data_IF_992707067198
#
_entry.id   IF_992707067198
#
_cell.length_a   1.000
_cell.length_b   1.000
_cell.length_c   1.000
_cell.angle_alpha   90.00
_cell.angle_beta   90.00
_cell.angle_gamma   90.00
#
_symmetry.space_group_name_H-M   'P 1'
#
loop_
_entity.id
_entity.type
_entity.pdbx_description
1 polymer ?
#
# COMPACT_ATOMS: atom_id res chain seq x y z
N UNK A 1 0.24 -7.76 -8.54
CA UNK A 1 0.54 -7.06 -10.01
C UNK A 1 1.92 -5.90 -9.84
N UNK A 2 3.12 -6.28 -10.72
CA UNK A 2 4.44 -5.83 -10.03
C UNK A 2 4.06 -4.31 -11.01
N UNK A 3 4.09 -3.02 -9.92
CA UNK A 3 4.46 -1.60 -10.41
C UNK A 3 5.80 -1.37 -10.43
N UNK A 4 7.05 -1.48 -11.57
CA UNK A 4 7.78 -1.15 -11.13
C UNK A 4 8.41 0.11 -10.48
N UNK A 5 9.31 -0.13 -9.85
CA UNK A 5 10.21 0.86 -8.79
C UNK A 5 9.73 2.21 -9.46
N UNK A 6 9.92 2.86 -10.33
CA UNK A 6 9.73 4.27 -10.87
C UNK A 6 8.43 4.83 -10.70
N UNK A 7 7.06 4.15 -10.06
CA UNK A 7 5.76 4.36 -10.03
C UNK A 7 5.51 4.65 -8.49
N UNK A 8 6.81 4.13 -7.51
CA UNK A 8 6.81 4.66 -6.02
C UNK A 8 5.99 6.02 -5.89
N UNK A 9 6.93 6.52 -6.28
CA UNK A 9 6.82 8.05 -5.98
C UNK A 9 5.48 8.41 -6.43
N UNK A 10 4.72 8.12 -7.10
CA UNK A 10 3.60 8.14 -7.56
C UNK A 10 2.57 7.72 -6.83
N UNK A 11 2.86 6.70 -5.80
CA UNK A 11 2.12 5.80 -4.53
C UNK A 11 1.06 7.71 -3.64
N UNK A 12 2.11 8.10 -2.95
CA UNK A 12 1.66 8.86 -2.05
C UNK A 12 0.56 10.10 -3.37
N UNK A 13 0.73 10.53 -4.10
CA UNK A 13 -0.12 10.99 -5.45
C UNK A 13 -1.30 10.08 -5.33
N UNK A 14 -1.26 9.13 -5.53
CA UNK A 14 -2.66 8.35 -5.90
C UNK A 14 -3.43 8.11 -4.34
N UNK A 15 -3.08 7.79 -2.83
CA UNK A 15 -3.52 8.18 -1.82
C UNK A 15 -4.23 9.72 -1.50
N UNK A 16 -3.42 10.44 -2.09
CA UNK A 16 -3.63 11.94 -1.43
C UNK A 16 -5.11 12.04 -2.52
N UNK A 17 -5.05 11.66 -3.78
CA UNK A 17 -6.36 11.59 -4.90
C UNK A 17 -7.39 10.61 -3.96
N UNK A 18 -7.48 9.68 -4.00
CA UNK A 18 -8.51 8.52 -3.19
C UNK A 18 -8.96 9.05 -2.08
N UNK A 19 -8.32 9.63 -1.01
CA UNK A 19 -8.84 10.41 0.00
C UNK A 19 -9.22 11.85 0.42
N UNK A 20 -9.47 12.29 -1.12
CA UNK A 20 -10.12 13.85 -1.87
C UNK A 20 -10.77 13.06 -2.20
N UNK A 21 -11.38 12.11 -3.49
CA UNK A 21 -12.23 12.39 -4.10
C UNK A 21 -12.80 11.17 -3.50
N UNK A 22 -12.94 10.08 -3.06
CA UNK A 22 -13.57 8.43 -2.84
C UNK A 22 -13.42 9.15 -0.98
N UNK A 23 -13.78 9.41 0.02
CA UNK A 23 -13.95 9.83 1.44
C UNK A 23 -14.77 8.59 1.84
N UNK A 24 -15.35 7.64 0.93
CA UNK A 24 -16.27 6.57 1.18
C UNK A 24 -15.42 4.88 1.34
N UNK A 25 -13.73 5.18 0.52
CA UNK A 25 -13.36 4.45 0.94
C UNK A 25 -12.60 4.77 2.21
N UNK A 26 -12.03 3.27 3.06
CA UNK A 26 -11.43 3.04 4.12
C UNK A 26 -9.75 2.88 3.84
N UNK A 27 -9.23 3.08 4.67
CA UNK A 27 -7.69 3.42 4.74
C UNK A 27 -7.21 1.92 4.57
N UNK A 28 -7.93 1.05 5.05
CA UNK A 28 -7.64 -0.35 5.05
C UNK A 28 -7.86 -1.11 3.39
N UNK A 29 -9.03 -0.87 2.51
CA UNK A 29 -8.92 -0.98 1.31
C UNK A 29 -7.90 -0.12 0.66
N UNK A 30 -7.82 1.18 0.79
CA UNK A 30 -6.44 1.67 -0.23
C UNK A 30 -5.35 1.30 -0.32
N UNK A 31 -5.17 0.92 1.29
CA UNK A 31 -3.77 -0.37 1.25
C UNK A 31 -3.63 -1.27 0.51
N UNK A 32 -5.24 -2.49 0.46
CA UNK A 32 -5.00 -3.27 -0.33
C UNK A 32 -5.29 -2.84 -2.00
N UNK A 33 -6.04 -2.05 -2.43
CA UNK A 33 -5.85 -1.61 -3.55
C UNK A 33 -4.74 -1.04 -4.35
N UNK A 34 -3.71 -0.38 -3.72
CA UNK A 34 -2.40 0.33 -3.66
C UNK A 34 -1.49 -0.75 -3.63
N UNK A 35 -1.42 -2.33 -3.08
CA UNK A 35 0.07 -2.26 -2.24
C UNK A 35 0.64 -1.18 -1.05
N UNK A 36 0.15 -0.61 -0.56
CA UNK A 36 0.84 0.04 -0.03
C UNK A 36 0.64 -0.14 1.81
N UNK A 37 1.17 1.01 2.43
CA UNK A 37 0.80 0.57 4.04
C UNK A 37 -0.05 1.47 4.39
N UNK A 38 -0.62 1.08 5.73
CA UNK A 38 -1.15 2.24 6.39
C UNK A 38 -0.44 3.22 7.18
N UNK A 39 0.67 2.73 7.05
CA UNK A 39 1.72 4.23 7.48
C UNK A 39 2.02 4.81 6.68
N UNK A 40 2.44 4.26 5.72
CA UNK A 40 1.89 6.03 4.36
C UNK A 40 1.18 6.45 4.23
N UNK A 41 -0.29 5.91 4.11
CA UNK A 41 -1.43 6.20 4.26
C UNK A 41 -1.50 7.81 4.87
N UNK A 42 -1.28 7.16 5.99
CA UNK A 42 -1.34 8.30 7.37
C UNK A 42 0.11 9.37 7.41
N UNK A 43 0.90 8.69 7.18
CA UNK A 43 2.20 9.91 6.59
C UNK A 43 2.02 10.75 5.37
N UNK A 44 1.26 10.54 4.31
CA UNK A 44 0.17 11.33 3.58
C UNK A 44 -0.88 12.27 4.08
N UNK A 45 -1.95 11.79 4.90
CA UNK A 45 -2.97 12.27 5.17
C UNK A 45 -2.22 13.64 6.08
N UNK A 46 -1.37 13.44 7.20
CA UNK A 46 -0.52 14.09 8.15
C UNK A 46 0.44 14.91 7.26
N UNK A 47 1.05 14.87 6.06
CA UNK A 47 1.57 15.44 5.33
C UNK A 47 3.13 15.24 6.03
N UNK A 48 3.47 14.45 6.82
CA UNK A 48 4.63 14.21 7.15
C UNK A 48 5.44 13.09 5.91
N UNK A 49 5.15 12.59 5.18
CA UNK A 49 5.83 11.99 4.26
C UNK A 49 6.57 13.15 3.52
N UNK A 50 8.16 12.63 3.34
CA UNK A 50 8.96 13.71 3.01
C UNK A 50 8.90 14.11 1.69
N UNK A 51 8.11 13.78 0.69
CA UNK A 51 7.44 14.67 -0.42
C UNK A 51 6.11 15.01 -0.84
N UNK A 52 6.03 15.07 0.77
CA UNK A 52 4.62 16.12 0.82
C UNK A 52 4.00 17.33 0.06
N UNK A 53 5.01 18.23 0.29
CA UNK A 53 5.08 19.79 0.07
C UNK A 53 5.04 19.55 -2.06
N UNK A 54 5.57 17.95 -2.55
CA UNK A 54 5.41 18.00 -4.17
C UNK A 54 4.21 17.22 -4.36
N UNK A 55 3.58 16.18 -3.30
CA UNK A 55 2.63 15.59 -3.19
C UNK A 55 1.38 16.46 -4.40
N UNK A 56 1.11 15.62 -5.90
CA UNK A 56 0.19 16.19 -6.88
C UNK A 56 -1.31 14.99 -6.81
N UNK A 57 -2.62 15.50 -6.24
CA UNK A 57 -3.16 14.13 -6.20
C UNK A 57 -3.74 13.34 -7.44
N UNK A 58 -3.54 12.51 -7.92
CA UNK A 58 -3.49 11.89 -9.18
C UNK A 58 -4.19 10.73 -9.34
N UNK A 59 -4.84 10.59 -10.14
CA UNK A 59 -5.80 9.24 -10.08
C UNK A 59 -4.66 7.80 -10.05
N UNK A 60 -5.03 6.75 -9.66
CA UNK A 60 -3.88 6.18 -9.09
C UNK A 60 -4.46 5.19 -10.42
N UNK A 61 -5.52 4.66 -11.61
CA UNK A 61 -5.68 4.04 -12.63
C UNK A 61 -4.87 4.80 -13.88
N UNK A 62 -4.79 5.84 -14.02
CA UNK A 62 -3.98 6.66 -14.59
C UNK A 62 -2.72 6.43 -14.47
N UNK A 63 -2.25 6.62 -13.15
CA UNK A 63 -0.77 5.82 -13.14
C UNK A 63 -0.76 5.04 -13.28
N UNK A 64 -1.65 3.76 -13.26
CA UNK A 64 -1.54 2.44 -13.64
C UNK A 64 -1.18 1.34 -12.68
N UNK A 65 -1.29 2.12 -11.37
CA UNK A 65 -1.11 1.45 -9.98
C UNK A 65 -2.16 0.34 -9.70
N UNK A 66 -3.46 1.09 -9.88
CA UNK A 66 -4.59 0.24 -9.87
C UNK A 66 -5.46 -0.12 -11.10
N UNK A 67 -5.99 -1.17 -10.99
CA UNK A 67 -7.06 -1.35 -12.89
C UNK A 67 -8.22 -0.78 -12.27
N UNK A 68 -9.16 0.04 -13.24
CA UNK A 68 -10.41 0.34 -12.86
C UNK A 68 -11.58 -0.16 -12.36
N UNK A 69 -11.53 -1.61 -12.56
CA UNK A 69 -12.12 -2.69 -12.49
C UNK A 69 -12.13 -2.67 -10.27
N UNK A 70 -10.83 -2.40 -9.69
CA UNK A 70 -10.08 -2.86 -8.83
C UNK A 70 -10.75 -2.17 -7.87
N UNK A 71 -10.67 -0.50 -8.51
CA UNK A 71 -11.38 0.64 -8.24
C UNK A 71 -12.65 0.51 -7.81
N UNK A 72 -13.30 0.42 -9.20
CA UNK A 72 -15.15 0.30 -8.77
C UNK A 72 -15.54 -0.72 -7.63
N UNK A 73 -14.92 -1.84 -7.72
CA UNK A 73 -14.78 -3.15 -6.27
C UNK A 73 -14.53 -2.69 -5.37
N UNK A 74 -13.55 -1.96 -5.26
CA UNK A 74 -12.78 -1.09 -3.96
C UNK A 74 -14.25 -0.53 -3.47
N UNK A 75 -14.79 0.51 -4.21
CA UNK A 75 -15.95 1.65 -4.01
C UNK A 75 -17.50 1.09 -3.79
N UNK A 76 -17.57 -0.35 -4.58
CA UNK A 76 -18.73 -1.14 -4.40
C UNK A 76 -18.82 -2.12 -3.13
N UNK A 77 -17.58 -2.51 -2.58
CA UNK A 77 -17.60 -2.79 -0.94
C UNK A 77 -17.11 -1.84 0.00
N UNK A 78 -16.82 -0.76 -0.09
CA UNK A 78 -16.66 0.57 0.99
C UNK A 78 -18.41 1.11 0.74
N UNK A 79 -19.28 1.00 0.24
CA UNK A 79 -20.40 1.36 0.14
C UNK A 79 -21.44 0.51 0.61
N UNK A 80 -21.34 -1.38 0.44
CA UNK A 80 -21.73 -2.26 1.14
C UNK A 80 -21.47 -2.02 2.80
N UNK A 81 -19.75 -1.95 2.93
CA UNK A 81 -19.84 -1.37 4.62
C UNK A 81 -20.39 -0.43 4.71
N UNK A 82 -21.41 0.31 4.24
CA UNK A 82 -21.91 0.89 4.93
C UNK A 82 -23.28 0.12 5.04
N UNK A 83 -23.93 0.52 6.71
CA UNK A 83 -24.80 -0.88 7.00
C UNK A 83 -26.27 -0.75 6.45
N UNK A 84 -26.44 -1.64 5.67
CA UNK A 84 -27.50 -2.38 6.12
C UNK A 84 -27.02 -3.59 5.18
N UNK A 85 -26.72 -4.60 6.36
CA UNK A 85 -26.74 -6.42 6.58
C UNK A 85 -25.80 -7.03 5.18
N UNK A 86 -25.54 -8.02 6.11
CA UNK A 86 -24.76 -9.34 5.08
C UNK A 86 -23.32 -9.43 4.56
N UNK A 87 -22.74 -10.07 5.85
CA UNK A 87 -21.74 -11.46 5.67
C UNK A 87 -20.18 -11.06 5.51
N UNK A 88 -19.38 -11.48 6.23
CA UNK A 88 -18.38 -10.85 5.84
C UNK A 88 -17.72 -12.29 4.69
N UNK A 89 -17.14 -12.44 3.65
CA UNK A 89 -16.40 -12.86 2.60
C UNK A 89 -15.16 -12.90 2.54
N UNK A 90 -13.79 -13.73 2.75
CA UNK A 90 -12.69 -13.57 3.08
C UNK A 90 -11.98 -13.19 1.91
N UNK A 91 -11.92 -12.06 1.15
CA UNK A 91 -10.72 -11.89 -0.10
C UNK A 91 -9.21 -11.66 0.40
N UNK A 92 -9.14 -12.96 0.27
CA UNK A 92 -7.56 -12.93 0.22
C UNK A 92 -6.61 -12.07 -0.70
N UNK A 93 -5.40 -11.52 -0.58
CA UNK A 93 -4.56 -11.15 -1.60
C UNK A 93 -4.07 -9.97 -1.16
N UNK A 94 -2.00 -10.49 -0.52
CA UNK A 94 -1.58 -9.51 -0.50
C UNK A 94 0.04 -9.65 0.76
N UNK A 95 -0.13 -11.10 0.31
CA UNK A 95 1.41 -11.89 0.73
C UNK A 95 2.27 -12.10 -0.54
N UNK A 96 3.28 -11.30 -0.98
CA UNK A 96 4.05 -11.56 -1.71
C UNK A 96 5.27 -10.31 -1.44
N UNK A 97 6.29 -10.09 -0.11
CA UNK A 97 7.46 -10.56 -0.27
C UNK A 97 7.92 -9.16 -0.67
N UNK A 98 9.63 -8.59 -0.43
CA UNK A 98 10.46 -10.32 -0.18
C UNK A 98 11.12 -9.46 1.17
N UNK A 99 12.70 -9.53 1.64
CA UNK A 99 13.35 -9.43 1.98
C UNK A 99 14.50 -10.26 3.38
N UNK A 100 15.25 -11.08 2.43
CA UNK A 100 16.81 -11.43 2.74
C UNK A 100 17.33 -10.50 3.89
N UNK A 101 17.69 -11.21 5.25
CA UNK A 101 18.07 -10.44 6.08
C UNK A 101 19.04 -11.58 6.95
N UNK A 102 20.62 -11.65 6.28
CA UNK A 102 21.83 -10.84 6.51
C UNK A 102 22.14 -11.72 7.71
N UNK A 103 23.66 -12.77 7.68
CA UNK A 103 24.55 -12.82 8.76
C UNK A 103 24.38 -13.43 9.37
N UNK A 104 24.65 -14.91 8.98
CA UNK A 104 25.70 -16.02 9.99
C UNK A 104 27.13 -16.02 9.08
N UNK A 105 28.40 -15.17 9.28
CA UNK A 105 29.40 -15.69 9.39
C UNK A 105 29.61 -16.49 10.46
N UNK A 106 30.26 -17.75 10.67
CA UNK A 106 30.80 -18.41 11.65
C UNK A 106 32.27 -17.82 11.66
N UNK A 107 32.34 -17.02 12.69
CA UNK A 107 33.47 -16.33 13.18
C UNK A 107 34.65 -17.58 13.25
N UNK A 108 35.87 -17.88 12.37
CA UNK A 108 36.73 -19.08 12.21
C UNK A 108 37.74 -18.68 13.69
N UNK A 109 36.54 -18.97 15.09
CA UNK A 109 38.23 -19.35 16.06
C UNK A 109 39.08 -20.21 15.57
N UNK A 110 40.23 -19.90 15.50
CA UNK A 110 41.53 -20.53 15.82
C UNK A 110 41.88 -20.35 17.07
N UNK A 111 41.77 -21.25 18.03
CA UNK A 111 42.69 -21.52 19.00
C UNK A 111 43.76 -22.69 19.09
N UNK A 112 44.98 -21.93 19.02
CA UNK A 112 46.34 -22.13 19.01
C UNK A 112 46.85 -21.78 20.62
N UNK A 113 46.52 -23.17 21.30
CA UNK A 113 47.75 -23.42 22.40
C UNK A 113 47.83 -24.69 23.05
N UNK A 114 48.59 -25.51 22.15
CA UNK A 114 49.39 -26.41 23.31
C UNK A 114 50.14 -27.35 22.37
#
# INVERSE_FOLDING_TARGET
RYTPLSKRQDRPDAIAWLLRHHPELNDQQVCRLLGTTKNTVQAVRDRTHWKSQEIRPRDPVLLGLCQQIELDEAIAKARAERPEEVRPEPSVTGEEQPEIGAAAVPEFQLDDDH
#
